data_IF_351902441149
#
_entry.id   IF_351902441149
#
_cell.length_a   1.000
_cell.length_b   1.000
_cell.length_c   1.000
_cell.angle_alpha   90.00
_cell.angle_beta   90.00
_cell.angle_gamma   90.00
#
_symmetry.space_group_name_H-M   'P 1'
#
loop_
_entity.id
_entity.type
_entity.pdbx_description
1 polymer ?
#
# COMPACT_ATOMS: atom_id res chain seq x y z
N UNK A 1 30.07 -56.49 -36.13
CA UNK A 1 29.64 -57.27 -34.92
C UNK A 1 28.36 -56.94 -34.87
N UNK A 2 27.10 -57.87 -35.34
CA UNK A 2 26.94 -58.90 -35.08
C UNK A 2 25.93 -58.67 -33.40
N UNK A 3 24.86 -59.40 -33.63
CA UNK A 3 23.97 -59.65 -34.07
C UNK A 3 22.23 -60.06 -32.94
N UNK A 4 21.03 -59.38 -33.81
CA UNK A 4 19.73 -59.93 -33.66
C UNK A 4 19.12 -60.84 -32.21
N UNK A 5 18.03 -60.06 -32.00
CA UNK A 5 16.60 -60.89 -31.93
C UNK A 5 15.67 -60.14 -31.13
N UNK A 6 14.12 -60.23 -31.53
CA UNK A 6 13.59 -60.47 -32.78
C UNK A 6 12.02 -60.25 -32.08
N UNK A 7 11.28 -59.71 -33.11
CA UNK A 7 10.03 -59.28 -32.90
C UNK A 7 8.96 -60.60 -32.76
N UNK A 8 7.97 -60.28 -33.46
CA UNK A 8 6.25 -60.26 -32.82
C UNK A 8 5.37 -60.78 -32.85
N UNK A 9 4.17 -61.14 -32.16
CA UNK A 9 3.00 -61.82 -33.30
C UNK A 9 1.79 -61.52 -32.48
N UNK A 10 0.59 -60.44 -33.01
CA UNK A 10 -0.27 -61.11 -34.05
C UNK A 10 -1.58 -61.35 -33.81
N UNK A 11 -2.50 -60.62 -33.99
CA UNK A 11 -3.94 -60.48 -35.00
C UNK A 11 -4.66 -61.52 -33.92
N UNK A 12 -6.21 -60.89 -34.28
CA UNK A 12 -7.26 -61.80 -34.42
C UNK A 12 -8.60 -60.63 -35.22
N UNK A 13 -8.46 -60.82 -36.39
CA UNK A 13 -9.57 -59.90 -36.84
C UNK A 13 -9.80 -61.18 -38.10
N UNK A 14 -11.68 -61.05 -37.74
CA UNK A 14 -12.06 -61.57 -38.78
C UNK A 14 -13.99 -60.94 -38.92
N UNK A 15 -13.97 -60.44 -39.50
CA UNK A 15 -14.69 -60.36 -40.99
C UNK A 15 -16.26 -61.01 -41.54
N UNK A 16 -17.07 -60.16 -41.71
CA UNK A 16 -18.24 -60.21 -42.66
C UNK A 16 -19.10 -61.87 -42.32
N UNK A 17 -20.32 -61.59 -41.94
CA UNK A 17 -21.52 -61.92 -43.03
C UNK A 17 -22.83 -60.76 -43.22
N UNK A 18 -22.84 -60.62 -44.34
CA UNK A 18 -23.32 -59.95 -45.06
C UNK A 18 -24.86 -60.65 -45.54
N UNK A 19 -26.01 -59.68 -46.19
CA UNK A 19 -26.87 -60.44 -47.42
C UNK A 19 -28.50 -60.84 -46.87
N UNK A 20 -28.87 -59.82 -46.89
CA UNK A 20 -30.78 -59.51 -47.37
C UNK A 20 -31.58 -60.47 -47.39
N UNK A 21 -33.00 -59.75 -47.05
CA UNK A 21 -34.02 -59.48 -47.90
C UNK A 21 -35.28 -59.11 -47.01
N UNK A 22 -35.89 -58.05 -47.52
CA UNK A 22 -37.12 -57.19 -46.95
C UNK A 22 -38.39 -57.61 -47.73
N UNK A 23 -39.35 -58.08 -46.89
CA UNK A 23 -40.29 -56.84 -47.40
C UNK A 23 -41.46 -56.77 -46.25
N UNK A 24 -41.56 -54.85 -46.25
CA UNK A 24 -43.10 -54.27 -45.91
C UNK A 24 -44.32 -54.54 -44.99
N UNK A 25 -44.22 -53.49 -44.11
CA UNK A 25 -45.05 -52.18 -44.66
C UNK A 25 -45.05 -51.38 -43.37
N UNK A 26 -44.83 -50.22 -44.37
CA UNK A 26 -45.50 -48.67 -43.82
C UNK A 26 -46.41 -48.50 -42.58
N UNK A 27 -45.78 -47.29 -41.92
CA UNK A 27 -47.11 -46.11 -42.02
C UNK A 27 -45.83 -45.54 -41.18
N UNK A 28 -46.65 -44.38 -41.96
CA UNK A 28 -44.98 -43.10 -41.63
C UNK A 28 -46.12 -41.90 -40.40
N UNK A 29 -46.13 -41.38 -39.83
CA UNK A 29 -45.95 -39.83 -38.80
C UNK A 29 -44.67 -39.33 -38.88
N UNK A 30 -44.47 -37.68 -39.53
CA UNK A 30 -43.67 -37.19 -39.57
C UNK A 30 -43.15 -36.72 -37.95
N UNK A 31 -42.22 -37.12 -37.41
CA UNK A 31 -41.73 -36.37 -35.79
C UNK A 31 -40.87 -35.63 -36.66
N UNK A 32 -41.39 -34.49 -36.64
CA UNK A 32 -40.21 -33.07 -36.65
C UNK A 32 -40.11 -32.96 -35.39
N UNK A 33 -38.64 -32.94 -35.24
CA UNK A 33 -38.13 -32.51 -34.36
C UNK A 33 -38.22 -31.34 -33.97
N UNK A 34 -39.16 -31.32 -32.65
CA UNK A 34 -39.48 -30.48 -31.79
C UNK A 34 -38.21 -30.45 -30.83
N UNK A 35 -37.45 -29.39 -31.29
CA UNK A 35 -36.21 -28.86 -30.51
C UNK A 35 -37.19 -27.67 -29.36
N UNK A 36 -37.35 -28.32 -28.31
CA UNK A 36 -37.91 -27.39 -27.34
C UNK A 36 -36.97 -26.00 -27.52
N UNK A 37 -37.73 -24.94 -27.03
CA UNK A 37 -37.12 -23.52 -27.40
C UNK A 37 -36.40 -23.81 -25.51
N UNK A 38 -35.10 -23.50 -26.19
CA UNK A 38 -34.10 -22.92 -25.01
C UNK A 38 -34.31 -21.53 -24.97
N UNK A 39 -35.39 -21.65 -22.98
CA UNK A 39 -35.90 -20.27 -22.83
C UNK A 39 -34.78 -19.91 -22.32
N UNK A 40 -34.27 -18.88 -23.25
CA UNK A 40 -33.11 -17.62 -22.66
C UNK A 40 -33.77 -16.41 -21.79
N UNK A 41 -34.91 -16.59 -21.13
CA UNK A 41 -35.33 -15.72 -20.39
C UNK A 41 -35.75 -16.33 -19.49
N UNK A 42 -36.06 -15.38 -18.16
CA UNK A 42 -36.71 -15.69 -16.63
C UNK A 42 -37.71 -14.20 -16.60
N UNK A 43 -39.26 -14.91 -15.84
CA UNK A 43 -39.96 -13.74 -15.79
C UNK A 43 -40.12 -13.69 -14.39
N UNK A 44 -39.74 -12.39 -13.74
CA UNK A 44 -40.07 -12.59 -12.06
C UNK A 44 -41.29 -11.39 -12.17
N UNK A 45 -41.85 -12.05 -11.20
CA UNK A 45 -43.43 -11.55 -10.87
C UNK A 45 -42.69 -10.23 -9.87
N UNK A 46 -42.79 -8.99 -10.33
CA UNK A 46 -42.59 -8.03 -9.50
C UNK A 46 -43.93 -7.85 -8.60
N UNK A 47 -44.06 -7.61 -7.47
CA UNK A 47 -44.70 -7.75 -6.37
C UNK A 47 -44.67 -6.03 -5.53
N UNK A 48 -45.59 -5.06 -5.82
CA UNK A 48 -44.53 -4.08 -5.00
C UNK A 48 -44.94 -3.77 -3.45
N UNK A 49 -44.18 -3.13 -3.35
CA UNK A 49 -43.62 -3.08 -1.41
C UNK A 49 -44.44 -2.75 -0.94
N UNK A 50 -45.72 -1.61 -1.04
CA UNK A 50 -46.67 -1.82 -0.51
C UNK A 50 -47.98 -2.79 -0.70
N UNK A 51 -47.71 -3.82 -1.69
CA UNK A 51 -48.75 -4.79 -2.06
C UNK A 51 -49.21 -5.76 -0.29
N UNK A 52 -50.78 -6.01 -0.56
CA UNK A 52 -51.29 -6.53 0.79
C UNK A 52 -51.51 -5.25 1.64
N UNK A 53 -51.34 -4.09 1.45
CA UNK A 53 -51.40 -2.92 2.37
C UNK A 53 -52.86 -2.44 2.30
N UNK A 54 -53.57 -2.07 2.96
CA UNK A 54 -55.25 -1.49 2.66
C UNK A 54 -54.82 0.05 2.92
N UNK A 55 -54.16 0.48 2.05
CA UNK A 55 -53.68 2.23 1.78
C UNK A 55 -53.93 2.96 0.90
N UNK A 56 -54.52 4.22 1.07
CA UNK A 56 -55.29 4.99 -0.38
C UNK A 56 -54.58 5.48 -1.52
N UNK A 57 -55.08 5.47 -2.17
CA UNK A 57 -53.84 6.42 -3.51
C UNK A 57 -52.80 7.54 -3.11
N UNK A 58 -53.36 8.13 -1.93
CA UNK A 58 -52.75 9.29 -1.48
C UNK A 58 -51.39 9.18 -0.53
N UNK A 59 -51.75 7.73 0.12
CA UNK A 59 -51.11 7.63 1.06
C UNK A 59 -49.72 6.62 0.61
N UNK A 60 -49.89 5.80 -0.93
CA UNK A 60 -48.87 5.21 -1.73
C UNK A 60 -48.26 5.91 -2.54
N UNK A 61 -48.98 7.50 -3.32
CA UNK A 61 -47.94 8.20 -3.51
C UNK A 61 -46.89 9.23 -2.06
N UNK A 62 -47.72 9.53 -1.41
CA UNK A 62 -47.00 9.79 -0.23
C UNK A 62 -45.60 8.92 0.34
N UNK A 63 -45.58 7.88 0.35
CA UNK A 63 -44.53 6.94 0.48
C UNK A 63 -43.65 7.04 -0.01
N UNK A 64 -44.07 6.98 -2.13
CA UNK A 64 -43.22 6.82 -2.76
C UNK A 64 -42.52 8.55 -3.08
N UNK A 65 -43.04 9.31 -2.99
CA UNK A 65 -42.46 10.59 -2.52
C UNK A 65 -41.24 10.38 -1.73
N UNK A 66 -41.69 9.82 0.05
CA UNK A 66 -40.76 9.77 0.79
C UNK A 66 -39.16 9.15 0.18
N UNK A 67 -39.83 7.91 -0.31
CA UNK A 67 -38.74 6.98 -0.72
C UNK A 67 -37.91 7.30 -2.05
N UNK A 68 -38.87 8.40 -3.27
CA UNK A 68 -37.94 9.39 -3.93
C UNK A 68 -36.87 10.37 -3.23
N UNK A 69 -37.21 11.07 -2.24
CA UNK A 69 -36.53 12.53 -1.32
C UNK A 69 -35.08 11.15 -0.90
N UNK A 70 -35.35 9.97 0.08
CA UNK A 70 -34.23 8.95 0.38
C UNK A 70 -33.46 8.81 -0.65
N UNK A 71 -33.76 8.59 -1.43
CA UNK A 71 -32.72 8.03 -2.79
C UNK A 71 -32.09 9.40 -3.49
N UNK A 72 -33.01 10.02 -3.32
CA UNK A 72 -32.68 12.18 -3.99
C UNK A 72 -30.75 12.11 -2.69
N UNK A 73 -31.52 12.15 -1.74
CA UNK A 73 -30.07 12.40 -0.59
C UNK A 73 -28.74 11.39 -0.84
N UNK A 74 -29.01 10.34 -1.09
CA UNK A 74 -28.63 9.00 -0.84
C UNK A 74 -27.67 9.41 -2.43
N UNK A 75 -28.52 9.74 -3.40
CA UNK A 75 -27.87 10.05 -4.79
C UNK A 75 -26.93 11.14 -4.61
N UNK A 76 -27.49 12.47 -3.94
CA UNK A 76 -26.69 13.64 -3.47
C UNK A 76 -25.68 13.19 -2.69
N UNK A 77 -25.64 12.33 -1.44
CA UNK A 77 -24.20 11.91 -0.66
C UNK A 77 -23.32 11.24 -1.05
N UNK A 78 -23.61 10.86 -2.77
CA UNK A 78 -22.97 9.59 -3.60
C UNK A 78 -22.08 10.72 -4.52
N UNK A 79 -22.84 11.80 -4.67
CA UNK A 79 -21.90 13.09 -5.92
C UNK A 79 -21.19 13.89 -4.70
N UNK A 80 -21.75 13.99 -3.85
CA UNK A 80 -20.03 14.70 -3.08
C UNK A 80 -19.25 13.98 -2.66
N UNK A 81 -18.20 14.63 -3.26
CA UNK A 81 -17.02 13.64 -2.68
C UNK A 81 -16.69 13.56 -1.15
N UNK A 82 -16.37 12.30 -0.54
CA UNK A 82 -15.92 12.49 0.63
C UNK A 82 -15.67 13.63 1.46
N UNK A 83 -16.02 14.03 2.62
CA UNK A 83 -15.17 15.29 2.89
C UNK A 83 -13.53 15.00 3.59
N UNK A 84 -12.52 16.02 2.69
CA UNK A 84 -11.55 15.17 3.17
C UNK A 84 -11.46 15.33 4.58
N UNK A 85 -10.19 14.85 5.11
CA UNK A 85 -9.50 14.82 6.48
C UNK A 85 -8.09 14.70 6.08
N UNK A 86 -7.40 15.18 7.52
CA UNK A 86 -5.96 15.52 7.59
C UNK A 86 -4.99 14.78 8.95
N UNK A 87 -4.65 14.65 9.18
CA UNK A 87 -3.52 14.44 10.17
C UNK A 87 -1.92 14.85 10.13
N UNK A 88 -1.69 15.58 11.43
CA UNK A 88 -0.75 16.14 11.14
C UNK A 88 0.90 14.86 11.26
N UNK A 89 1.70 15.47 10.97
CA UNK A 89 3.01 14.37 10.56
C UNK A 89 3.92 15.09 11.66
N UNK A 90 4.93 14.41 11.85
CA UNK A 90 5.87 14.83 12.78
C UNK A 90 7.41 14.22 12.32
N UNK A 91 8.39 14.41 12.50
CA UNK A 91 9.72 13.63 12.41
C UNK A 91 9.61 12.67 14.03
N UNK A 92 10.37 11.61 13.86
CA UNK A 92 10.45 10.65 14.74
C UNK A 92 11.82 10.32 14.73
N UNK A 93 12.34 8.97 15.42
CA UNK A 93 13.60 8.16 15.66
C UNK A 93 13.52 7.94 13.84
N UNK A 94 13.80 7.99 12.94
CA UNK A 94 13.97 7.51 11.35
C UNK A 94 13.09 7.14 10.62
N UNK A 95 11.85 7.62 11.81
CA UNK A 95 10.23 7.50 11.02
C UNK A 95 9.39 8.89 10.94
N UNK A 96 8.49 8.92 10.46
CA UNK A 96 7.64 9.49 10.44
C UNK A 96 6.02 9.22 11.15
N UNK A 97 5.15 9.99 12.25
CA UNK A 97 4.51 9.85 12.90
C UNK A 97 3.18 10.48 12.76
N UNK A 98 1.73 9.78 11.84
CA UNK A 98 0.96 10.93 12.14
C UNK A 98 0.04 10.36 13.41
N UNK A 99 -0.26 11.97 13.58
CA UNK A 99 -1.18 11.91 14.81
C UNK A 99 -2.69 12.17 14.30
N UNK A 100 -3.44 11.14 15.29
CA UNK A 100 -4.87 11.17 15.35
C UNK A 100 -5.29 10.91 17.16
N UNK A 101 -6.69 10.24 16.97
CA UNK A 101 -6.79 9.98 18.31
C UNK A 101 -7.63 8.63 18.22
N UNK A 102 -7.89 7.86 19.32
CA UNK A 102 -8.47 6.51 18.80
C UNK A 102 -9.76 6.34 20.17
N UNK A 103 -10.64 5.97 19.99
CA UNK A 103 -11.60 5.22 20.96
C UNK A 103 -13.05 6.72 21.35
N UNK A 104 -13.89 6.37 22.32
CA UNK A 104 -15.21 7.15 22.39
C UNK A 104 -14.88 6.92 24.35
N UNK A 105 -14.83 8.30 25.18
CA UNK A 105 -13.67 9.24 24.37
C UNK A 105 -12.81 9.52 23.70
N UNK A 106 -12.41 10.14 23.06
CA UNK A 106 -11.06 10.13 22.07
C UNK A 106 -9.63 10.22 23.10
N UNK A 107 -9.18 9.01 22.54
CA UNK A 107 -7.44 9.66 23.27
C UNK A 107 -6.40 9.19 22.59
N UNK A 108 -5.27 10.21 22.45
CA UNK A 108 -4.57 10.74 21.68
C UNK A 108 -4.02 9.49 21.37
N UNK A 109 -3.32 8.94 19.85
CA UNK A 109 -3.25 7.91 18.92
C UNK A 109 -1.76 8.65 18.37
N UNK A 110 -0.50 8.10 18.33
CA UNK A 110 0.58 8.56 16.79
C UNK A 110 1.38 7.41 17.21
N UNK A 111 1.18 7.07 15.65
CA UNK A 111 1.61 5.95 15.15
C UNK A 111 2.28 6.14 14.07
N UNK A 112 3.21 5.14 13.60
CA UNK A 112 4.39 5.38 12.29
C UNK A 112 3.38 5.49 11.26
N UNK A 113 3.67 6.03 10.41
CA UNK A 113 2.86 6.02 8.64
C UNK A 113 3.40 5.27 7.96
N UNK A 114 2.88 4.12 7.45
CA UNK A 114 3.45 2.94 6.83
C UNK A 114 2.87 2.88 5.48
N UNK A 115 3.52 3.04 4.09
CA UNK A 115 2.94 3.01 3.13
C UNK A 115 3.18 0.81 2.35
N UNK A 116 4.19 0.64 3.35
CA UNK A 116 4.89 -0.37 3.15
C UNK A 116 3.68 -2.01 3.66
N UNK A 117 3.12 -1.67 4.64
CA UNK A 117 2.26 -2.45 5.33
C UNK A 117 0.91 -2.10 5.41
N UNK A 118 -0.25 -2.74 5.43
CA UNK A 118 -1.54 -2.44 5.59
C UNK A 118 -2.20 -2.27 6.99
N UNK A 119 -1.69 -3.16 8.37
CA UNK A 119 -2.47 -3.45 9.34
C UNK A 119 -2.10 -2.36 10.00
N UNK A 120 -3.51 -1.23 10.95
CA UNK A 120 -3.24 -0.79 11.83
C UNK A 120 -2.94 -1.56 13.06
N UNK A 121 -2.38 -0.79 13.72
CA UNK A 121 -2.43 -1.46 15.07
C UNK A 121 -1.49 -0.78 16.05
N UNK A 122 -2.57 -1.15 17.46
CA UNK A 122 -1.38 -0.15 18.47
C UNK A 122 -1.68 -1.31 19.73
N UNK A 123 -0.94 -0.30 20.71
CA UNK A 123 -0.64 -1.46 22.17
C UNK A 123 -1.94 -1.54 23.01
N UNK A 124 -2.29 -2.34 23.47
CA UNK A 124 -3.57 -2.60 24.00
C UNK A 124 -3.31 -2.84 25.64
N UNK A 125 -4.21 -2.49 26.43
CA UNK A 125 -4.31 -3.47 28.10
C UNK A 125 -5.23 -4.50 27.87
N UNK A 126 -4.44 -5.68 28.66
CA UNK A 126 -4.10 -5.77 29.33
C UNK A 126 -2.67 -6.18 28.27
N UNK A 127 -1.56 -5.23 28.52
CA UNK A 127 0.02 -5.45 27.85
C UNK A 127 0.37 -6.79 28.41
N UNK A 128 1.20 -7.70 27.84
CA UNK A 128 2.02 -8.49 28.52
C UNK A 128 3.07 -7.85 28.01
N UNK A 129 3.56 -7.98 26.79
CA UNK A 129 5.02 -7.95 26.34
C UNK A 129 5.15 -6.48 25.34
N UNK A 130 5.13 -5.26 25.92
CA UNK A 130 5.37 -3.74 25.25
C UNK A 130 6.07 -2.84 25.49
N UNK A 131 6.62 -2.44 24.49
CA UNK A 131 7.06 -0.74 24.82
C UNK A 131 7.14 -0.02 25.22
N UNK A 132 7.83 1.07 25.93
CA UNK A 132 7.05 2.26 26.46
C UNK A 132 6.99 3.19 25.17
N UNK A 133 5.88 4.03 25.39
CA UNK A 133 5.13 4.82 24.29
C UNK A 133 4.90 6.02 25.03
N UNK A 134 4.59 7.06 24.24
CA UNK A 134 4.42 8.54 24.61
C UNK A 134 3.09 9.07 24.80
N UNK A 135 2.18 8.21 24.37
CA UNK A 135 1.26 7.96 24.27
C UNK A 135 0.02 6.94 25.07
N UNK A 136 -0.74 7.42 26.20
CA UNK A 136 -1.32 6.33 26.49
C UNK A 136 -1.57 4.86 26.15
N UNK A 137 -1.38 3.73 26.55
CA UNK A 137 -2.01 2.22 26.05
C UNK A 137 -3.28 2.67 25.80
N UNK A 138 -3.24 1.64 24.87
CA UNK A 138 -5.49 1.67 24.76
C UNK A 138 -5.97 0.92 25.43
N UNK A 139 -6.93 1.34 25.99
CA UNK A 139 -7.65 0.93 27.23
C UNK A 139 -9.30 0.12 26.53
N UNK A 140 -9.38 -0.95 26.15
CA UNK A 140 -10.49 -1.48 25.22
C UNK A 140 -11.71 -1.07 26.40
N UNK A 141 -11.37 -1.15 27.05
CA UNK A 141 -12.79 -0.60 28.35
C UNK A 141 -13.09 0.26 28.84
N UNK A 142 -12.70 1.51 28.12
CA UNK A 142 -12.59 2.87 28.41
C UNK A 142 -13.72 3.11 27.19
N UNK A 143 -13.26 2.76 26.01
CA UNK A 143 -13.88 3.07 24.82
C UNK A 143 -15.55 2.62 24.51
N UNK A 144 -16.35 3.59 24.76
CA UNK A 144 -17.87 2.98 24.23
C UNK A 144 -18.09 2.16 22.79
N UNK A 145 -17.18 2.79 21.73
CA UNK A 145 -17.77 2.36 20.49
C UNK A 145 -16.52 1.18 20.25
N UNK A 146 -15.75 1.05 20.92
CA UNK A 146 -14.69 -0.38 20.90
C UNK A 146 -15.80 -1.64 20.64
N UNK A 147 -15.60 -2.55 19.77
CA UNK A 147 -16.00 -3.57 19.86
C UNK A 147 -14.63 -4.63 19.23
N UNK A 148 -15.14 -5.99 19.68
CA UNK A 148 -14.04 -6.68 19.01
C UNK A 148 -14.29 -7.70 17.72
N UNK A 149 -13.72 -7.99 17.16
CA UNK A 149 -13.71 -8.13 15.78
C UNK A 149 -14.15 -9.78 15.56
N UNK A 150 -15.19 -10.13 15.22
CA UNK A 150 -15.85 -11.52 14.48
C UNK A 150 -14.93 -12.43 13.86
N UNK A 151 -14.78 -13.51 14.12
CA UNK A 151 -14.03 -14.42 13.07
C UNK A 151 -14.23 -14.54 11.56
N UNK A 152 -15.99 -14.04 11.42
CA UNK A 152 -16.48 -14.19 10.41
C UNK A 152 -16.65 -13.23 9.28
N UNK A 153 -15.74 -11.94 10.05
CA UNK A 153 -15.70 -10.64 9.39
C UNK A 153 -14.21 -10.59 8.52
N UNK A 154 -14.85 -10.31 7.25
CA UNK A 154 -13.66 -9.77 5.89
C UNK A 154 -11.80 -9.86 6.77
N UNK A 155 -11.97 -8.61 7.67
CA UNK A 155 -11.18 -8.18 8.12
C UNK A 155 -9.78 -9.37 8.77
N UNK A 156 -10.84 -10.09 9.22
CA UNK A 156 -10.12 -11.07 9.81
C UNK A 156 -9.59 -12.39 8.91
N UNK A 157 -10.32 -12.58 8.00
CA UNK A 157 -10.04 -13.38 6.69
C UNK A 157 -8.74 -12.72 6.39
N UNK A 158 -8.56 -11.33 5.67
CA UNK A 158 -7.80 -10.75 5.39
C UNK A 158 -6.42 -10.68 6.07
N UNK A 159 -6.16 -11.47 6.91
CA UNK A 159 -5.05 -11.62 8.39
C UNK A 159 -3.79 -12.94 7.57
N UNK A 160 -3.03 -12.46 7.31
CA UNK A 160 -2.01 -13.66 7.18
C UNK A 160 -1.96 -14.83 8.14
N UNK A 161 -2.22 -14.65 9.33
CA UNK A 161 -1.42 -15.30 10.48
C UNK A 161 -2.84 -14.94 11.84
N UNK A 162 -4.05 -15.64 11.63
CA UNK A 162 -5.08 -15.62 12.68
C UNK A 162 -5.29 -17.16 12.95
N UNK A 163 -5.97 -16.75 14.06
CA UNK A 163 -6.68 -18.16 15.33
C UNK A 163 -7.61 -17.68 15.47
N UNK A 164 -9.19 -18.36 15.60
CA UNK A 164 -10.15 -18.27 16.10
C UNK A 164 -10.31 -18.61 17.49
N UNK A 165 -10.48 -18.21 18.55
CA UNK A 165 -10.61 -17.90 19.92
C UNK A 165 -10.74 -17.05 20.50
N UNK A 166 -12.66 -17.01 20.89
CA UNK A 166 -13.27 -15.58 21.38
C UNK A 166 -13.30 -14.53 20.65
N UNK A 167 -13.00 -14.64 19.23
CA UNK A 167 -12.70 -13.47 18.42
C UNK A 167 -11.36 -13.69 17.62
N UNK A 168 -11.30 -12.77 16.74
CA UNK A 168 -9.99 -12.61 15.83
C UNK A 168 -8.55 -12.26 16.45
N UNK A 169 -7.81 -13.31 17.04
CA UNK A 169 -6.28 -13.22 17.25
C UNK A 169 -5.29 -13.63 16.37
N UNK A 170 -4.79 -12.58 15.94
CA UNK A 170 -3.53 -12.34 15.17
C UNK A 170 -2.31 -12.62 15.22
N UNK A 171 -1.20 -12.22 14.41
CA UNK A 171 0.13 -12.29 14.49
C UNK A 171 0.25 -11.90 13.49
N UNK A 172 1.57 -10.61 13.18
CA UNK A 172 1.42 -9.57 11.94
C UNK A 172 3.51 -9.82 12.06
N UNK A 173 3.60 -9.98 11.41
CA UNK A 173 5.92 -9.93 10.86
C UNK A 173 6.15 -8.46 9.90
N UNK A 174 7.10 -7.60 10.14
CA UNK A 174 7.34 -6.70 8.85
C UNK A 174 8.67 -7.26 8.79
N UNK A 175 9.58 -6.60 7.61
CA UNK A 175 10.30 -6.81 6.95
C UNK A 175 11.63 -6.58 7.63
N UNK A 176 11.45 -6.01 8.66
CA UNK A 176 12.96 -5.78 9.68
C UNK A 176 12.42 -6.67 10.63
N UNK A 177 12.05 -8.03 10.47
CA UNK A 177 11.72 -9.00 12.07
C UNK A 177 10.82 -8.61 13.09
N UNK A 178 10.37 -7.02 13.23
CA UNK A 178 9.75 -6.82 14.36
C UNK A 178 8.33 -7.58 13.95
N UNK A 179 7.67 -7.80 14.81
CA UNK A 179 6.27 -8.26 14.91
C UNK A 179 5.11 -7.94 16.35
N UNK A 180 3.96 -7.85 15.94
CA UNK A 180 3.07 -7.44 16.59
C UNK A 180 1.81 -8.61 17.07
N UNK A 181 1.69 -9.19 17.93
CA UNK A 181 0.68 -10.28 18.23
C UNK A 181 -0.62 -9.69 19.16
N UNK A 182 -1.82 -10.24 18.91
CA UNK A 182 -2.93 -9.93 19.70
C UNK A 182 -4.36 -10.20 18.98
N UNK A 183 -5.30 -9.25 19.29
CA UNK A 183 -6.71 -9.56 18.58
C UNK A 183 -6.65 -8.25 18.26
N UNK A 184 -7.99 -8.53 17.22
CA UNK A 184 -8.60 -7.62 15.68
C UNK A 184 -9.72 -7.21 16.80
N UNK A 185 -10.01 -5.90 16.19
CA UNK A 185 -11.39 -5.12 16.71
C UNK A 185 -11.77 -3.94 15.87
N UNK A 186 -12.53 -3.26 16.69
CA UNK A 186 -12.86 -1.98 15.37
C UNK A 186 -12.78 -0.75 16.67
N UNK A 187 -12.84 0.20 16.00
CA UNK A 187 -13.25 1.38 17.35
C UNK A 187 -13.46 2.63 16.11
N UNK A 188 -13.62 3.88 16.83
CA UNK A 188 -13.45 5.28 16.48
C UNK A 188 -11.87 5.75 16.03
N UNK A 189 -11.45 6.14 15.07
CA UNK A 189 -10.50 6.93 14.38
C UNK A 189 -11.03 8.59 14.35
N UNK A 190 -10.37 9.41 15.24
CA UNK A 190 -10.73 10.76 15.13
C UNK A 190 -9.24 11.25 14.23
N UNK A 191 -9.80 12.14 13.24
CA UNK A 191 -8.89 13.10 12.35
C UNK A 191 -9.37 14.46 12.89
N UNK A 192 -8.77 15.39 11.81
CA UNK A 192 -9.28 16.86 12.17
C UNK A 192 -9.65 16.88 10.42
N UNK A 193 -10.74 17.98 10.29
CA UNK A 193 -10.36 18.54 8.81
C UNK A 193 -10.16 19.96 8.60
N UNK A 194 -10.13 20.64 7.35
CA UNK A 194 -9.33 21.85 6.91
C UNK A 194 -9.31 22.97 8.06
N UNK A 195 -10.16 22.68 8.85
CA UNK A 195 -10.59 23.92 9.84
C UNK A 195 -10.04 23.37 11.47
N UNK A 196 -9.43 21.88 11.38
CA UNK A 196 -8.85 21.75 12.57
C UNK A 196 -10.09 20.84 13.56
N UNK A 197 -11.12 20.63 13.01
CA UNK A 197 -11.69 20.32 13.54
C UNK A 197 -12.14 18.84 13.50
N UNK A 198 -12.42 18.33 14.77
CA UNK A 198 -12.62 16.76 15.00
C UNK A 198 -13.39 15.90 13.84
N UNK A 199 -12.89 14.83 13.24
CA UNK A 199 -13.76 14.12 12.20
C UNK A 199 -13.92 12.50 13.03
N UNK A 200 -14.74 12.16 13.14
CA UNK A 200 -14.24 10.78 13.45
C UNK A 200 -15.21 9.97 12.99
N UNK A 201 -14.48 8.83 12.51
CA UNK A 201 -14.68 7.90 11.78
C UNK A 201 -14.99 6.57 12.20
N UNK A 202 -15.94 5.70 12.63
CA UNK A 202 -15.93 4.92 13.69
C UNK A 202 -16.09 3.20 12.57
N UNK A 203 -15.89 2.16 13.27
CA UNK A 203 -15.75 1.05 12.66
C UNK A 203 -13.93 1.07 12.46
N UNK A 204 -13.51 1.18 12.25
CA UNK A 204 -12.08 1.08 11.81
C UNK A 204 -11.44 0.44 12.54
N UNK A 205 -11.45 -0.67 12.11
CA UNK A 205 -10.44 -2.36 11.81
C UNK A 205 -8.90 -1.98 12.29
N UNK A 206 -8.93 -3.00 13.62
CA UNK A 206 -7.31 -2.40 13.50
C UNK A 206 -6.70 -3.63 14.48
N UNK A 207 -5.41 -4.00 14.65
CA UNK A 207 -4.58 -4.86 15.60
C UNK A 207 -4.44 -4.13 17.03
N UNK A 208 -5.46 -5.13 18.04
CA UNK A 208 -4.99 -4.37 19.83
C UNK A 208 -3.78 -5.61 19.87
N UNK A 209 -2.60 -4.80 19.81
CA UNK A 209 -1.56 -5.31 20.11
C UNK A 209 -1.11 -5.58 21.65
N UNK A 210 -0.98 -6.84 22.09
CA UNK A 210 -0.37 -7.56 23.75
C UNK A 210 0.71 -7.89 23.85
N UNK A 211 1.57 -8.29 22.32
CA UNK A 211 2.70 -8.58 22.71
C UNK A 211 3.31 -8.29 21.64
N UNK A 212 4.29 -6.85 21.53
CA UNK A 212 4.84 -6.26 20.47
C UNK A 212 6.08 -6.65 20.30
N UNK A 213 7.10 -6.58 19.33
CA UNK A 213 8.47 -6.65 19.30
C UNK A 213 9.09 -6.03 18.46
N UNK A 214 10.48 -5.71 18.40
CA UNK A 214 10.60 -4.75 17.44
C UNK A 214 11.47 -3.35 17.90
N UNK A 215 12.31 -2.98 17.54
CA UNK A 215 13.20 -1.68 17.54
C UNK A 215 12.42 -0.32 17.18
N UNK A 216 12.28 0.92 17.75
CA UNK A 216 12.20 1.75 17.13
C UNK A 216 10.44 1.99 17.25
N UNK A 217 9.79 1.45 17.68
CA UNK A 217 8.26 1.67 18.04
C UNK A 217 7.96 2.58 19.46
N UNK A 218 9.06 2.85 20.58
CA UNK A 218 8.91 3.43 21.70
C UNK A 218 8.66 4.64 21.53
N UNK A 219 9.39 5.41 20.04
CA UNK A 219 8.41 6.86 19.74
C UNK A 219 7.14 6.99 19.44
N UNK A 220 6.41 5.80 19.11
CA UNK A 220 5.09 5.56 18.58
C UNK A 220 4.17 4.86 19.95
N UNK A 221 3.12 4.31 19.27
CA UNK A 221 1.97 3.54 20.08
C UNK A 221 1.60 2.13 19.35
N UNK A 222 2.47 2.32 17.78
CA UNK A 222 2.42 1.14 17.21
C UNK A 222 2.38 1.75 15.28
N UNK A 223 1.65 1.78 14.49
CA UNK A 223 1.76 1.76 13.51
C UNK A 223 0.48 1.85 12.32
N UNK A 224 0.18 2.87 10.97
CA UNK A 224 -1.02 2.87 10.87
C UNK A 224 -0.52 2.50 8.88
N UNK A 225 -0.90 1.24 8.80
CA UNK A 225 -0.55 1.05 7.39
C UNK A 225 -1.40 1.40 6.26
N UNK A 226 -0.79 1.95 5.23
CA UNK A 226 -1.48 2.73 4.19
C UNK A 226 -1.44 2.20 3.14
N UNK A 227 -0.79 0.68 2.68
CA UNK A 227 -1.03 -0.07 1.72
C UNK A 227 -2.22 -0.32 1.13
N UNK A 228 -2.48 -1.25 -0.23
CA UNK A 228 -3.30 -1.91 -0.77
C UNK A 228 -4.40 -2.32 -0.27
N UNK A 229 -4.19 -2.75 0.79
CA UNK A 229 -4.48 -4.13 1.09
C UNK A 229 -5.89 -3.90 1.75
N UNK A 230 -7.01 -4.94 2.39
CA UNK A 230 -7.89 -4.67 3.45
C UNK A 230 -7.87 -4.00 4.46
N UNK A 231 -6.94 -4.65 5.22
CA UNK A 231 -6.50 -3.97 6.27
C UNK A 231 -5.82 -2.49 6.33
N UNK A 232 -5.71 -1.84 5.11
CA UNK A 232 -5.39 -0.48 5.80
C UNK A 232 -5.82 0.70 6.29
N UNK A 233 -5.67 1.81 6.14
CA UNK A 233 -6.36 2.99 6.22
C UNK A 233 -7.10 3.56 5.45
N UNK A 234 -6.57 3.32 3.91
CA UNK A 234 -6.93 4.00 2.88
C UNK A 234 -8.07 3.41 2.53
N UNK A 235 -8.27 2.12 2.57
CA UNK A 235 -8.71 1.27 1.82
C UNK A 235 -10.28 0.95 3.03
N UNK A 236 -10.41 0.62 4.27
CA UNK A 236 -10.95 1.25 5.23
C UNK A 236 -12.08 2.46 5.25
N UNK A 237 -11.62 3.83 4.82
CA UNK A 237 -12.01 4.74 5.21
C UNK A 237 -12.61 4.84 3.62
N UNK A 238 -12.47 4.03 2.77
CA UNK A 238 -12.79 4.31 1.53
C UNK A 238 -12.44 5.87 0.73
N UNK A 239 -11.24 5.91 1.08
CA UNK A 239 -11.01 7.14 -0.11
C UNK A 239 -9.22 6.69 -0.80
N UNK A 240 -9.48 6.92 -2.27
CA UNK A 240 -8.58 6.24 -3.11
C UNK A 240 -7.75 7.51 -3.42
N UNK A 241 -7.33 8.75 -2.87
CA UNK A 241 -6.76 9.83 -3.26
C UNK A 241 -5.60 10.25 -1.40
N UNK A 242 -4.90 9.94 -1.07
CA UNK A 242 -4.18 10.42 -0.38
C UNK A 242 -2.79 10.85 -0.72
N UNK A 243 -2.01 12.12 0.29
CA UNK A 243 -0.75 12.26 -0.20
C UNK A 243 -0.46 12.90 1.14
N UNK A 244 0.96 12.94 1.20
CA UNK A 244 1.67 13.27 2.12
C UNK A 244 2.73 14.67 1.48
N UNK A 245 3.64 14.62 3.16
CA UNK A 245 4.52 15.97 2.51
C UNK A 245 5.99 15.55 3.72
N UNK A 246 7.05 14.52 3.66
CA UNK A 246 7.54 14.27 4.96
C UNK A 246 8.52 15.51 4.92
N UNK A 247 9.11 16.51 6.07
CA UNK A 247 10.10 17.11 6.27
C UNK A 247 11.41 17.12 6.59
N UNK A 248 12.27 17.66 6.55
CA UNK A 248 14.05 17.03 6.85
C UNK A 248 13.91 16.71 8.15
N UNK A 249 14.36 15.56 8.75
CA UNK A 249 14.81 14.33 9.76
C UNK A 249 15.22 15.79 10.50
N UNK A 250 16.07 16.79 10.13
CA UNK A 250 16.78 17.06 11.19
C UNK A 250 16.00 18.58 11.45
N UNK A 251 14.98 18.50 11.40
CA UNK A 251 14.27 19.73 11.30
C UNK A 251 13.06 19.05 12.32
N UNK A 252 13.13 19.52 13.71
CA UNK A 252 11.57 19.07 14.56
C UNK A 252 10.43 20.20 14.26
N UNK A 253 10.50 19.98 12.72
CA UNK A 253 9.10 20.97 12.28
C UNK A 253 7.55 19.14 11.68
N UNK A 254 6.68 20.20 11.44
CA UNK A 254 5.43 19.34 11.11
C UNK A 254 4.74 19.48 10.01
N UNK A 255 4.03 18.90 9.27
CA UNK A 255 3.49 19.01 8.02
C UNK A 255 2.32 18.09 7.97
N UNK A 256 1.21 17.29 7.26
CA UNK A 256 0.65 16.63 7.50
C UNK A 256 0.49 15.87 6.42
N UNK A 257 -0.34 14.83 6.76
CA UNK A 257 -1.09 13.46 5.73
C UNK A 257 -2.29 14.09 5.36
N UNK A 258 -2.84 13.82 3.99
CA UNK A 258 -4.34 14.35 3.73
C UNK A 258 -4.84 13.10 3.19
N UNK A 259 -6.20 13.39 3.10
CA UNK A 259 -6.70 12.63 2.39
C UNK A 259 -7.74 13.13 1.56
N UNK A 260 -8.58 12.01 0.86
CA UNK A 260 -10.24 12.55 -0.23
C UNK A 260 -9.70 13.66 -0.93
N UNK A 261 -10.79 14.63 -0.34
CA UNK A 261 -10.21 16.08 -1.49
C UNK A 261 -9.62 17.03 -0.81
N UNK A 262 -8.82 16.69 0.65
CA UNK A 262 -7.97 17.74 0.67
C UNK A 262 -6.75 16.94 0.02
N UNK A 263 -6.70 15.92 -0.36
CA UNK A 263 -5.25 15.32 -0.65
C UNK A 263 -4.85 15.87 -2.33
N UNK A 264 -5.59 16.66 -2.93
CA UNK A 264 -5.21 17.27 -4.19
C UNK A 264 -5.18 18.95 -4.20
N UNK A 265 -5.37 19.64 -2.69
CA UNK A 265 -5.26 21.18 -2.43
C UNK A 265 -4.18 21.46 -3.03
N UNK A 266 -4.36 22.33 -4.05
CA UNK A 266 -3.40 23.38 -4.41
C UNK A 266 -2.01 23.59 -5.36
N UNK A 267 -1.58 22.33 -5.86
CA UNK A 267 -0.87 21.76 -6.70
C UNK A 267 -1.35 21.66 -8.07
N UNK A 268 -2.73 22.14 -8.76
CA UNK A 268 -3.28 22.21 -10.17
C UNK A 268 -2.54 23.40 -10.59
N UNK A 269 -1.19 24.10 -10.35
CA UNK A 269 -1.01 25.21 -11.28
C UNK A 269 0.72 24.86 -11.95
N UNK A 270 1.15 23.84 -11.35
CA UNK A 270 2.54 23.25 -12.28
C UNK A 270 2.18 22.80 -13.13
N UNK A 271 2.34 23.07 -14.59
CA UNK A 271 1.53 21.99 -16.01
C UNK A 271 2.69 21.44 -16.34
N UNK A 272 2.08 20.35 -16.60
CA UNK A 272 2.57 18.64 -16.97
C UNK A 272 2.71 18.33 -15.48
N UNK A 273 2.40 16.95 -15.17
CA UNK A 273 2.01 15.93 -14.11
C UNK A 273 3.18 15.80 -13.95
N UNK A 274 4.34 15.49 -13.23
CA UNK A 274 5.27 14.57 -12.40
C UNK A 274 4.48 13.58 -11.96
N UNK A 275 4.15 12.62 -13.16
CA UNK A 275 3.64 11.54 -12.09
C UNK A 275 4.35 10.08 -13.02
N UNK A 276 4.09 8.90 -12.57
CA UNK A 276 4.27 7.81 -13.04
C UNK A 276 3.07 6.30 -12.73
N UNK A 277 3.35 5.87 -13.17
CA UNK A 277 1.97 4.58 -13.51
C UNK A 277 2.32 3.67 -12.38
N UNK A 278 0.98 3.74 -11.26
CA UNK A 278 1.27 2.59 -9.73
C UNK A 278 0.99 1.38 -11.00
N UNK A 279 2.01 0.04 -10.78
CA UNK A 279 2.12 -1.02 -11.48
C UNK A 279 1.57 -2.25 -10.47
N UNK A 280 1.13 -3.13 -10.50
CA UNK A 280 0.28 -3.93 -9.90
C UNK A 280 1.35 -4.90 -9.62
N UNK A 281 1.57 -5.57 -8.66
CA UNK A 281 1.94 -6.76 -8.72
C UNK A 281 1.21 -7.97 -8.04
N UNK A 282 0.79 -8.74 -8.76
CA UNK A 282 -0.11 -9.98 -7.88
C UNK A 282 0.55 -10.77 -7.05
N UNK A 283 1.98 -10.89 -7.13
CA UNK A 283 2.05 -11.43 -5.65
C UNK A 283 2.55 -11.02 -4.67
N UNK A 284 2.32 -9.09 -4.57
CA UNK A 284 2.90 -8.64 -3.63
C UNK A 284 1.82 -7.39 -3.69
N UNK A 285 0.41 -7.64 -3.79
CA UNK A 285 -0.57 -6.50 -3.70
C UNK A 285 -0.79 -5.37 -2.97
N UNK A 286 -0.04 -5.52 -1.63
CA UNK A 286 -0.02 -4.62 -0.64
C UNK A 286 0.87 -3.29 -1.38
N UNK A 287 1.83 -3.63 -1.63
CA UNK A 287 3.17 -2.09 -1.98
C UNK A 287 2.28 -2.12 -3.26
N UNK A 288 2.46 -0.50 -2.98
CA UNK A 288 2.71 0.61 -4.52
C UNK A 288 4.09 0.36 -4.94
N UNK A 289 4.08 0.55 -6.49
CA UNK A 289 5.03 -0.69 -7.10
C UNK A 289 5.00 0.70 -8.18
N UNK A 290 6.40 1.11 -8.67
CA UNK A 290 6.70 2.20 -9.37
C UNK A 290 8.09 1.76 -10.34
N UNK A 291 7.66 1.51 -12.08
CA UNK A 291 9.02 0.81 -12.60
C UNK A 291 10.24 2.00 -12.35
N UNK A 292 11.10 2.15 -11.94
CA UNK A 292 12.68 2.62 -12.42
C UNK A 292 13.49 2.53 -13.64
N UNK A 293 13.29 3.08 -14.19
CA UNK A 293 14.21 2.92 -15.72
C UNK A 293 15.73 3.10 -15.66
N UNK A 294 15.93 3.81 -14.60
CA UNK A 294 17.52 4.39 -14.63
C UNK A 294 17.87 5.45 -14.02
N UNK A 295 19.02 5.51 -13.47
CA UNK A 295 19.56 6.44 -12.36
C UNK A 295 20.70 6.99 -12.99
N UNK A 296 20.80 8.52 -12.78
CA UNK A 296 21.67 9.10 -13.41
C UNK A 296 22.65 9.85 -12.03
N UNK A 297 23.80 9.86 -12.14
CA UNK A 297 24.84 10.58 -10.93
C UNK A 297 25.52 11.80 -12.03
N UNK A 298 25.55 13.02 -11.44
CA UNK A 298 26.08 14.09 -12.29
C UNK A 298 25.35 13.98 -13.28
N UNK A 299 26.06 13.68 -14.68
CA UNK A 299 25.71 13.82 -16.22
C UNK A 299 25.99 12.08 -16.69
N UNK A 300 26.22 11.17 -15.58
CA UNK A 300 26.53 10.09 -16.31
C UNK A 300 24.93 8.73 -16.07
N UNK A 301 24.78 8.38 -16.73
CA UNK A 301 23.36 7.26 -16.89
C UNK A 301 24.46 6.12 -16.54
N UNK A 302 24.03 5.55 -14.83
CA UNK A 302 24.67 4.50 -14.61
C UNK A 302 24.72 3.24 -15.27
N UNK A 303 25.37 2.20 -15.33
CA UNK A 303 25.21 1.37 -16.70
C UNK A 303 24.36 -0.04 -15.28
N UNK A 304 22.89 -0.06 -15.25
CA UNK A 304 22.34 -0.40 -14.71
C UNK A 304 21.15 -1.41 -15.59
N UNK A 305 21.28 -2.80 -15.37
CA UNK A 305 20.44 -3.34 -16.34
C UNK A 305 18.87 -3.33 -16.30
N UNK A 306 18.24 -2.49 -17.46
CA UNK A 306 16.51 -2.09 -17.18
C UNK A 306 15.85 -3.56 -16.29
N UNK A 307 16.18 -4.14 -16.51
CA UNK A 307 15.75 -5.89 -16.43
C UNK A 307 15.98 -6.13 -14.81
N UNK A 308 17.10 -5.17 -14.08
CA UNK A 308 17.16 -5.65 -12.59
C UNK A 308 16.54 -4.66 -11.81
N UNK A 309 15.73 -3.50 -12.31
CA UNK A 309 14.89 -2.47 -11.94
C UNK A 309 13.53 -2.50 -12.39
N UNK A 310 13.09 -3.29 -12.97
CA UNK A 310 11.77 -3.49 -13.51
C UNK A 310 10.89 -4.95 -12.62
N UNK A 311 9.68 -4.41 -12.29
CA UNK A 311 9.29 -5.51 -12.46
C UNK A 311 9.12 -6.77 -13.08
N UNK A 312 8.84 -8.29 -11.81
CA UNK A 312 9.04 -9.24 -12.67
C UNK A 312 7.77 -10.12 -12.17
N UNK A 313 7.54 -11.06 -13.65
CA UNK A 313 6.59 -12.08 -12.91
C UNK A 313 6.60 -13.16 -11.22
N UNK A 314 7.94 -13.28 -11.46
CA UNK A 314 8.37 -14.26 -9.77
C UNK A 314 7.84 -13.28 -8.55
N UNK A 315 7.80 -11.72 -8.88
CA UNK A 315 7.34 -10.35 -7.90
C UNK A 315 8.70 -10.11 -7.55
N UNK A 316 9.44 -10.52 -7.66
CA UNK A 316 10.52 -9.32 -7.88
C UNK A 316 10.99 -8.31 -8.92
N UNK A 317 12.25 -7.61 -8.54
CA UNK A 317 12.21 -6.25 -8.79
C UNK A 317 11.19 -5.17 -8.81
N UNK A 318 10.99 -4.26 -9.46
CA UNK A 318 10.21 -3.29 -9.54
C UNK A 318 10.74 -2.15 -7.86
N UNK A 319 10.58 -0.54 -7.85
CA UNK A 319 10.60 -0.03 -6.83
C UNK A 319 8.96 0.22 -5.83
N UNK A 320 9.06 -0.62 -4.74
CA UNK A 320 8.05 -0.37 -3.65
C UNK A 320 8.48 1.12 -3.07
N UNK A 321 7.33 2.47 -2.80
CA UNK A 321 7.01 3.32 -2.52
C UNK A 321 6.75 3.36 -1.24
N UNK A 322 7.85 3.59 -0.17
CA UNK A 322 7.59 2.94 1.28
C UNK A 322 8.40 3.86 2.09
N UNK A 323 6.89 4.88 3.01
CA UNK A 323 7.53 5.95 4.07
C UNK A 323 7.83 5.26 5.41
N UNK A 324 7.63 3.71 5.57
CA UNK A 324 8.12 2.91 6.93
C UNK A 324 9.23 2.55 6.81
N UNK A 325 10.11 2.84 6.03
CA UNK A 325 11.33 2.56 5.65
C UNK A 325 12.51 3.66 5.31
N UNK A 326 13.64 3.64 6.49
CA UNK A 326 14.22 5.05 6.25
C UNK A 326 15.11 5.56 4.82
N UNK A 327 15.86 3.93 4.49
CA UNK A 327 16.52 4.48 2.95
C UNK A 327 16.36 3.99 2.13
N UNK A 328 16.81 4.05 0.81
CA UNK A 328 16.58 3.62 -0.40
C UNK A 328 17.06 2.67 -0.15
N UNK A 329 16.51 1.31 -0.86
CA UNK A 329 17.36 0.01 -1.38
C UNK A 329 17.23 0.09 -2.33
N UNK A 330 18.58 -0.43 -2.99
CA UNK A 330 18.50 -0.84 -4.62
C UNK A 330 19.33 -2.44 -4.65
N UNK A 331 18.82 -3.46 -5.85
CA UNK A 331 19.44 -4.27 -6.08
C UNK A 331 20.91 -4.06 -5.98
N UNK A 332 21.47 -5.88 -5.24
CA UNK A 332 23.22 -5.16 -4.91
C UNK A 332 24.09 -4.68 -6.01
N UNK A 333 23.86 -5.38 -7.31
CA UNK A 333 24.62 -5.21 -9.04
C UNK A 333 24.45 -3.80 -9.11
N UNK A 334 23.06 -2.95 -8.84
CA UNK A 334 22.65 -1.90 -9.28
C UNK A 334 23.15 -0.55 -8.03
N UNK A 335 23.39 -1.32 -6.99
CA UNK A 335 23.71 -0.26 -5.67
C UNK A 335 25.43 -0.35 -6.12
N UNK A 336 25.77 -1.24 -6.45
CA UNK A 336 27.00 -1.42 -6.48
C UNK A 336 27.43 -0.41 -7.29
N UNK A 337 26.58 -0.76 -8.76
CA UNK A 337 26.78 -0.11 -9.94
C UNK A 337 27.02 1.97 -9.21
N UNK A 338 26.08 2.11 -8.74
CA UNK A 338 25.87 3.48 -8.04
C UNK A 338 26.88 3.93 -7.20
N UNK A 339 27.63 2.67 -6.06
CA UNK A 339 28.46 3.79 -5.41
C UNK A 339 29.77 3.63 -6.47
N UNK A 340 30.17 2.67 -7.30
CA UNK A 340 31.02 3.13 -8.42
C UNK A 340 31.26 4.66 -8.96
N UNK A 341 30.16 5.00 -9.25
CA UNK A 341 30.00 6.23 -10.26
C UNK A 341 30.25 7.51 -8.91
N UNK A 342 29.53 7.15 -7.59
CA UNK A 342 29.79 8.55 -7.14
C UNK A 342 31.31 8.15 -6.45
N UNK A 343 31.96 7.62 -6.61
CA UNK A 343 33.42 7.42 -5.99
C UNK A 343 34.29 7.84 -7.34
N UNK A 344 33.89 7.85 -8.83
CA UNK A 344 34.55 8.25 -9.34
C UNK A 344 34.05 9.80 -9.96
N UNK A 345 33.16 10.37 -9.20
CA UNK A 345 32.98 11.99 -9.72
C UNK A 345 33.52 12.43 -8.25
N UNK A 346 32.78 11.88 -6.81
CA UNK A 346 32.78 12.05 -5.72
C UNK A 346 34.79 12.58 -5.45
N UNK A 347 35.41 14.16 -5.40
CA UNK A 347 36.73 14.54 -5.18
C UNK A 347 37.20 14.25 -3.74
N UNK A 348 36.36 13.20 -3.22
CA UNK A 348 36.26 13.41 -1.36
C UNK A 348 37.32 11.90 -1.84
N UNK A 349 38.23 11.72 -0.56
CA UNK A 349 38.39 9.80 -0.06
C UNK A 349 37.56 9.24 0.62
N UNK A 350 37.44 8.57 0.08
CA UNK A 350 36.51 7.39 0.65
C UNK A 350 36.74 6.81 2.29
N UNK A 351 35.73 7.17 3.37
CA UNK A 351 36.28 7.50 4.55
C UNK A 351 36.73 5.77 4.62
N UNK A 352 37.19 4.88 5.83
CA UNK A 352 37.12 3.55 6.41
C UNK A 352 36.24 3.45 7.70
N UNK A 353 35.61 5.02 8.05
CA UNK A 353 34.28 4.51 9.34
C UNK A 353 33.00 4.99 8.81
N UNK A 354 33.07 3.79 7.43
CA UNK A 354 31.62 3.18 6.72
C UNK A 354 30.34 2.51 7.66
N UNK A 355 31.42 0.92 8.41
CA UNK A 355 31.17 0.22 8.67
C UNK A 355 30.57 0.95 10.34
N UNK A 356 31.05 1.54 10.99
CA UNK A 356 30.78 2.21 12.40
C UNK A 356 29.26 3.14 12.26
N UNK A 357 28.78 3.55 10.66
CA UNK A 357 27.44 4.33 10.68
C UNK A 357 26.75 3.33 10.43
N UNK A 358 27.01 2.35 10.07
CA UNK A 358 25.78 1.54 9.56
C UNK A 358 25.36 1.67 7.31
N UNK A 359 26.26 2.25 7.14
CA UNK A 359 26.17 3.13 5.44
C UNK A 359 27.25 2.90 4.94
N UNK A 360 26.78 2.19 3.26
CA UNK A 360 27.72 0.90 2.75
C UNK A 360 29.09 2.42 2.13
N UNK A 361 28.99 3.28 1.82
CA UNK A 361 29.69 4.81 1.32
C UNK A 361 29.47 5.81 1.64
N UNK A 362 31.00 6.22 2.67
CA UNK A 362 30.84 7.18 3.03
C UNK A 362 32.83 8.01 2.43
N UNK A 363 32.31 9.66 2.33
CA UNK A 363 33.40 10.09 2.46
C UNK A 363 34.09 10.71 3.72
N UNK A 364 35.22 11.40 3.89
CA UNK A 364 35.73 11.89 4.69
C UNK A 364 35.38 13.30 4.27
N UNK A 365 34.30 14.21 5.41
CA UNK A 365 34.25 15.46 5.22
C UNK A 365 35.28 16.53 5.20
N UNK A 366 35.51 17.29 4.75
CA UNK A 366 36.68 18.56 5.15
C UNK A 366 36.23 19.52 5.30
N UNK A 367 34.79 19.88 5.63
CA UNK A 367 34.45 21.29 6.30
C UNK A 367 33.03 20.86 6.86
N UNK A 368 32.45 21.32 7.84
CA UNK A 368 31.23 21.01 8.34
C UNK A 368 29.92 21.84 7.22
N UNK A 369 30.47 22.50 6.44
CA UNK A 369 29.70 23.57 5.67
C UNK A 369 29.26 22.13 4.20
N UNK A 370 28.23 21.81 3.83
CA UNK A 370 28.15 20.60 2.79
C UNK A 370 27.99 21.41 1.76
N UNK A 371 28.04 22.65 1.93
CA UNK A 371 27.37 23.44 0.27
C UNK A 371 28.75 23.59 -0.33
N UNK A 372 29.81 23.57 0.03
CA UNK A 372 31.19 23.95 -0.06
C UNK A 372 31.31 22.93 -0.88
N UNK A 373 30.90 21.65 -0.35
CA UNK A 373 31.54 20.39 -1.59
C UNK A 373 30.74 20.26 -2.49
N UNK A 374 31.47 20.31 -3.69
CA UNK A 374 31.08 19.77 -4.88
C UNK A 374 30.49 18.23 -4.81
N UNK A 375 28.70 18.44 -4.89
CA UNK A 375 27.96 17.05 -4.85
C UNK A 375 27.67 16.37 -5.86
N UNK A 376 27.77 15.27 -6.74
CA UNK A 376 27.34 15.34 -8.01
C UNK A 376 25.59 14.68 -8.03
N UNK A 377 24.71 15.48 -8.59
CA UNK A 377 23.57 15.42 -9.04
C UNK A 377 22.73 14.05 -8.45
N UNK A 378 21.45 13.60 -8.16
CA UNK A 378 21.01 12.19 -7.71
C UNK A 378 20.23 12.49 -9.13
N UNK A 379 19.34 11.88 -10.10
CA UNK A 379 18.30 11.32 -10.86
C UNK A 379 18.25 10.58 -10.73
N UNK A 380 16.66 10.10 -10.50
CA UNK A 380 15.62 8.93 -10.81
C UNK A 380 14.83 8.82 -11.92
N UNK A 381 14.84 7.61 -12.78
CA UNK A 381 14.02 7.87 -14.30
C UNK A 381 13.22 7.12 -14.02
N UNK A 382 11.57 7.06 -13.79
CA UNK A 382 10.56 6.49 -13.63
C UNK A 382 9.92 6.54 -15.45
N UNK A 383 9.17 5.15 -15.06
CA UNK A 383 8.24 5.00 -16.53
C UNK A 383 7.24 6.21 -16.31
N UNK A 384 6.94 6.54 -17.89
CA UNK A 384 5.99 7.66 -18.21
C UNK A 384 6.85 8.72 -17.84
N UNK A 385 8.01 9.14 -18.38
CA UNK A 385 8.52 10.20 -18.24
C UNK A 385 8.94 11.33 -17.29
N UNK A 386 8.44 10.31 -15.80
CA UNK A 386 9.42 10.98 -14.92
C UNK A 386 10.67 11.39 -14.36
N UNK A 387 11.52 12.45 -14.61
CA UNK A 387 12.60 12.27 -14.05
C UNK A 387 12.48 13.18 -12.50
N UNK A 388 12.81 12.55 -11.48
CA UNK A 388 12.80 13.09 -10.47
C UNK A 388 14.12 13.49 -9.81
N UNK A 389 15.09 14.64 -10.21
CA UNK A 389 15.95 15.49 -9.47
C UNK A 389 15.88 15.38 -8.30
N UNK A 390 16.91 14.65 -7.47
CA UNK A 390 16.39 14.75 -5.44
C UNK A 390 17.57 16.01 -5.46
N UNK A 391 17.01 16.30 -4.28
CA UNK A 391 17.80 17.37 -3.62
C UNK A 391 19.09 16.85 -2.42
N UNK A 392 20.43 17.35 -2.67
CA UNK A 392 21.45 16.78 -1.89
C UNK A 392 21.50 16.26 -0.32
N UNK A 393 20.51 17.01 -0.09
CA UNK A 393 20.20 16.28 1.69
C UNK A 393 19.12 15.03 1.40
N UNK A 394 18.68 14.58 0.44
CA UNK A 394 17.85 13.98 0.44
C UNK A 394 18.75 12.36 -0.10
N UNK A 395 20.01 12.35 -0.09
CA UNK A 395 20.80 11.91 -0.30
C UNK A 395 22.26 11.27 0.12
N UNK A 396 22.55 12.87 0.24
CA UNK A 396 23.61 12.58 1.59
C UNK A 396 23.29 12.72 2.46
N UNK A 397 24.25 12.62 3.66
CA UNK A 397 23.76 12.35 5.11
C UNK A 397 25.41 12.71 5.98
N UNK A 398 25.33 13.93 6.58
CA UNK A 398 26.37 14.65 6.65
C UNK A 398 25.98 14.06 8.24
N UNK A 399 27.79 13.51 8.72
CA UNK A 399 27.69 13.20 10.13
C UNK A 399 29.05 14.29 10.64
N UNK A 400 28.92 15.33 10.91
CA UNK A 400 30.23 16.18 11.72
C UNK A 400 31.04 15.50 12.82
N UNK A 401 30.17 14.46 13.46
CA UNK A 401 30.63 14.21 14.62
C UNK A 401 31.86 13.35 15.04
N UNK A 402 31.55 12.21 13.55
CA UNK A 402 32.41 11.49 13.05
C UNK A 402 33.28 11.63 11.20
N UNK A 403 32.88 13.04 11.17
CA UNK A 403 33.45 13.41 10.26
C UNK A 403 33.72 13.04 8.90
N UNK A 404 31.94 12.35 8.71
CA UNK A 404 31.95 11.93 7.34
C UNK A 404 30.49 12.79 6.72
N UNK A 405 30.77 12.03 5.30
CA UNK A 405 29.52 12.41 4.44
C UNK A 405 29.12 10.80 3.53
N UNK A 406 27.90 10.43 4.12
CA UNK A 406 27.43 9.04 3.75
C UNK A 406 26.55 8.98 2.67
N UNK A 407 26.18 8.05 1.31
CA UNK A 407 25.58 8.26 0.45
C UNK A 407 24.09 7.82 1.94
N UNK A 408 22.92 7.65 1.40
CA UNK A 408 22.04 7.60 2.45
C UNK A 408 21.18 6.16 1.41
N UNK A 409 21.80 4.94 1.10
CA UNK A 409 21.02 4.14 0.37
C UNK A 409 22.18 2.93 0.51
N UNK A 410 21.29 1.94 0.46
CA UNK A 410 21.60 0.10 0.83
C UNK A 410 21.37 -0.24 -0.36
N UNK A 411 21.96 -1.51 -0.57
CA UNK A 411 21.76 -2.93 -1.40
C UNK A 411 20.56 -3.44 -0.04
N UNK A 412 19.51 -4.08 -1.26
CA UNK A 412 18.22 -4.85 -0.92
C UNK A 412 18.87 -6.21 -0.31
N UNK A 413 17.94 -6.98 -0.19
CA UNK A 413 18.63 -8.09 0.26
C UNK A 413 18.24 -9.38 -0.87
N UNK A 414 18.64 -10.61 -0.85
CA UNK A 414 18.27 -11.60 -2.34
C UNK A 414 16.82 -11.68 -2.95
N UNK A 415 15.99 -10.74 -2.38
CA UNK A 415 14.55 -10.93 -3.14
C UNK A 415 14.79 -9.72 -4.09
N UNK A 416 15.67 -8.78 -4.47
CA UNK A 416 15.97 -8.06 -5.69
C UNK A 416 14.74 -6.68 -5.34
N UNK A 417 14.39 -6.91 -4.69
CA UNK A 417 13.33 -5.55 -4.75
C UNK A 417 13.74 -4.50 -4.16
N UNK A 418 13.28 -3.32 -5.08
CA UNK A 418 14.20 -1.86 -4.48
C UNK A 418 13.30 -1.02 -3.66
N UNK A 419 13.51 -0.59 -2.76
CA UNK A 419 12.12 0.62 -1.93
C UNK A 419 12.95 1.83 -1.88
N UNK A 420 11.94 3.05 -2.41
CA UNK A 420 12.05 4.29 -2.05
C UNK A 420 12.10 4.63 -1.03
N UNK A 421 13.02 4.75 0.02
CA UNK A 421 12.59 5.16 1.36
C UNK A 421 11.94 6.21 1.68
N UNK A 422 11.85 6.78 3.15
CA UNK A 422 11.10 7.93 3.44
C UNK A 422 12.75 9.34 3.56
N UNK A 423 14.05 9.22 4.00
CA UNK A 423 15.00 9.64 3.74
C UNK A 423 15.23 10.70 2.42
N UNK A 424 14.68 10.08 1.31
CA UNK A 424 14.83 10.98 -0.07
C UNK A 424 13.13 11.02 -0.58
N UNK A 425 12.28 10.82 0.10
CA UNK A 425 11.13 11.03 0.06
C UNK A 425 10.92 12.92 0.67
N UNK A 426 11.85 13.22 1.68
CA UNK A 426 11.86 14.35 2.48
C UNK A 426 11.40 15.71 1.12
N UNK A 427 10.73 16.57 2.25
CA UNK A 427 10.19 17.57 1.16
C UNK A 427 9.80 17.99 -0.54
N UNK A 428 9.33 16.43 -0.47
CA UNK A 428 8.62 15.97 -1.57
C UNK A 428 7.04 16.26 -1.23
N UNK A 429 5.94 16.68 -1.87
CA UNK A 429 4.79 16.06 -1.90
C UNK A 429 4.70 15.34 -2.42
N UNK A 430 3.88 13.94 -1.94
CA UNK A 430 4.03 12.55 -1.99
C UNK A 430 2.46 12.33 -2.83
N UNK A 431 1.93 12.27 -4.17
CA UNK A 431 0.54 11.92 -4.19
C UNK A 431 -0.02 10.86 -4.90
N UNK A 432 -0.80 10.22 -4.36
CA UNK A 432 -1.36 8.84 -4.81
C UNK A 432 -2.57 9.10 -5.24
N UNK A 433 -2.86 8.92 -6.25
CA UNK A 433 -4.47 8.48 -7.21
C UNK A 433 -4.77 7.46 -7.72
N UNK A 434 -5.02 6.33 -6.39
CA UNK A 434 -5.50 4.90 -6.65
C UNK A 434 -6.83 4.94 -7.46
N UNK A 435 -8.14 5.75 -7.95
CA UNK A 435 -8.87 5.90 -9.27
C UNK A 435 -7.99 5.86 -10.44
N UNK A 436 -6.69 6.20 -10.31
CA UNK A 436 -6.06 6.26 -12.01
C UNK A 436 -4.74 5.56 -11.75
N UNK A 437 -4.71 4.80 -10.94
CA UNK A 437 -3.16 3.79 -10.73
C UNK A 437 -2.04 5.16 -10.92
N UNK A 438 -1.77 6.13 -10.24
CA UNK A 438 -0.73 7.30 -10.70
C UNK A 438 -0.40 7.48 -9.13
N UNK A 439 1.06 7.51 -9.01
CA UNK A 439 2.17 8.41 -8.18
C UNK A 439 2.26 9.85 -8.61
N UNK A 440 2.57 10.76 -7.57
CA UNK A 440 3.13 11.83 -8.26
C UNK A 440 4.07 12.59 -7.09
N UNK A 441 5.17 12.97 -7.53
CA UNK A 441 6.67 13.65 -7.00
C UNK A 441 6.70 15.37 -7.43
N UNK A 442 6.52 16.13 -6.17
CA UNK A 442 6.34 16.95 -6.43
C UNK A 442 7.41 18.01 -5.38
N UNK A 443 8.62 18.26 -5.45
CA UNK A 443 9.49 19.21 -4.86
C UNK A 443 8.99 20.08 -4.01
N UNK A 444 8.35 20.17 -2.55
CA UNK A 444 7.76 21.22 -2.05
C UNK A 444 8.30 21.37 -0.68
N UNK A 445 8.43 22.88 0.05
CA UNK A 445 8.81 22.90 1.49
C UNK A 445 7.43 22.61 2.00
N UNK A 446 7.71 21.51 2.59
CA UNK A 446 6.48 20.59 3.47
C UNK A 446 6.62 21.17 4.84
N UNK A 447 7.28 21.84 5.93
CA UNK A 447 6.55 22.81 6.55
C UNK A 447 6.00 24.19 7.11
N UNK A 448 5.46 24.23 5.14
CA UNK A 448 4.83 25.89 4.85
C UNK A 448 3.93 25.74 4.43
N UNK A 449 2.94 23.91 4.74
CA UNK A 449 1.69 23.38 3.99
C UNK A 449 0.46 23.56 4.76
#
# INVERSE_FOLDING_TARGET
MASLHSSPSLLFLLILTSLLTIPTSSTTSHQSLNLSPIQTGFRIGLTHIDHGHNSTKLQLVQRSIHRGKLRLERFNAMATSPPGIQAPLHVGNGEFLMKMSIGTPPVPYSAVMDTGSDLIWTQCKPCRKCFDQPTPVFDPVKSSTFSNLSCTSDLCADMNVFKCDNGCSYMYTYGDESATQGFMATDTLTFVDSGDKPVPIPNIGFGCGVNNQGIGFEQGAGLVGLGRGPLSLVTQIGLHKFSYCLTSMGDNKTSNVLFGSLAYLNFSTHGETHSTPLIQNPLLPTFYYVSLEGITVGETLVPISKQALRPKEDGSGGMVIDSGTTLTYLPDDAFHSLKKEFKAQMKLRVSQNSDSIGLDLCFDLPTTNVSEIAIPRLKLHFEGGLDLDLPVENYMFPDPSTGVLCLAMAASSETGISIFGNYQQQNLWVFYDLEKERLSFIPTQCDQL
#
